data_IF_838278446547
#
_entry.id   IF_838278446547
#
_cell.length_a   1.000
_cell.length_b   1.000
_cell.length_c   1.000
_cell.angle_alpha   90.00
_cell.angle_beta   90.00
_cell.angle_gamma   90.00
#
_symmetry.space_group_name_H-M   'P 1'
#
loop_
_entity.id
_entity.type
_entity.pdbx_description
1 polymer ?
#
# COMPACT_ATOMS: atom_id res chain seq x y z
N UNK A 1 5.03 8.70 11.84
CA UNK A 1 3.85 9.73 12.61
C UNK A 1 2.57 8.76 12.83
N UNK A 2 2.02 8.64 11.73
CA UNK A 2 1.02 7.92 11.39
C UNK A 2 0.75 6.85 12.20
N UNK A 3 1.67 6.06 12.45
CA UNK A 3 1.65 4.32 13.57
C UNK A 3 1.58 5.08 14.76
N UNK A 4 2.30 6.23 15.34
CA UNK A 4 2.16 6.22 16.73
C UNK A 4 0.81 7.21 16.90
N UNK A 5 0.19 7.83 16.02
CA UNK A 5 -1.36 7.93 15.84
C UNK A 5 -2.76 7.13 15.86
N UNK A 6 -2.19 6.26 14.75
CA UNK A 6 -2.93 4.71 15.28
C UNK A 6 -2.44 3.64 15.73
N UNK A 7 -2.56 3.75 17.19
CA UNK A 7 -2.49 2.65 18.11
C UNK A 7 -3.61 1.94 17.90
N UNK A 8 -4.86 2.20 17.09
CA UNK A 8 -5.95 0.89 16.68
C UNK A 8 -5.13 -0.19 16.32
N UNK A 9 -3.90 -0.17 15.55
CA UNK A 9 -3.89 -1.25 14.75
C UNK A 9 -3.61 -2.41 15.03
N UNK A 10 -3.21 -2.74 16.64
CA UNK A 10 -3.16 -3.50 17.57
C UNK A 10 -3.95 -4.07 18.06
N UNK A 11 -5.36 -3.85 18.19
CA UNK A 11 -6.66 -4.14 17.87
C UNK A 11 -7.71 -4.21 17.40
N UNK A 12 -8.06 -5.58 16.74
CA UNK A 12 -8.87 -6.13 15.43
C UNK A 12 -9.83 -5.29 15.75
N UNK A 13 -10.80 -5.19 16.59
CA UNK A 13 -12.10 -4.54 16.64
C UNK A 13 -11.98 -2.54 16.65
N UNK A 14 -10.96 -2.70 16.62
CA UNK A 14 -10.79 -1.05 16.60
C UNK A 14 -9.89 -0.69 15.79
N UNK A 15 -9.77 -1.58 14.54
CA UNK A 15 -8.56 -1.38 13.30
C UNK A 15 -9.34 -0.66 12.20
N UNK A 16 -8.67 0.46 11.97
CA UNK A 16 -9.00 1.60 11.03
C UNK A 16 -8.40 2.13 10.32
N UNK A 17 -6.98 1.99 10.48
CA UNK A 17 -5.53 2.15 9.79
C UNK A 17 -6.54 2.10 8.35
N UNK A 18 -6.97 1.22 7.52
CA UNK A 18 -7.38 1.45 6.05
C UNK A 18 -8.02 2.49 5.70
N UNK A 19 -9.22 3.37 6.86
CA UNK A 19 -9.92 4.29 6.50
C UNK A 19 -9.28 5.83 7.21
N UNK A 20 -8.52 5.45 8.04
CA UNK A 20 -7.78 6.51 8.65
C UNK A 20 -6.43 7.06 8.28
N UNK A 21 -5.84 6.54 7.07
CA UNK A 21 -4.35 6.59 7.18
C UNK A 21 -5.23 7.54 5.75
N UNK A 22 -5.82 7.04 5.08
CA UNK A 22 -6.75 8.30 3.93
C UNK A 22 -7.31 9.25 3.95
N UNK A 23 -8.02 9.12 5.30
CA UNK A 23 -8.24 10.62 6.05
C UNK A 23 -7.30 11.65 6.47
N UNK A 24 -6.44 10.87 7.30
CA UNK A 24 -5.41 11.93 7.46
C UNK A 24 -4.65 12.64 5.72
N UNK A 25 -4.46 11.76 4.95
CA UNK A 25 -3.85 12.64 3.78
C UNK A 25 -4.89 13.24 2.81
N UNK A 26 -5.87 13.09 3.53
CA UNK A 26 -7.11 13.87 3.04
C UNK A 26 -7.01 14.94 3.32
N UNK A 27 -6.42 15.31 4.49
CA UNK A 27 -6.60 16.38 5.34
C UNK A 27 -5.97 17.98 4.09
N UNK A 28 -6.71 19.28 3.99
CA UNK A 28 -6.09 20.42 3.06
C UNK A 28 -4.82 20.54 3.41
N UNK A 29 -4.29 20.49 4.46
CA UNK A 29 -3.20 21.05 5.17
C UNK A 29 -2.24 20.10 4.88
N UNK A 30 -2.20 18.72 4.33
CA UNK A 30 -1.35 17.99 4.37
C UNK A 30 -1.39 17.97 2.62
N UNK A 31 -2.82 17.69 2.27
CA UNK A 31 -2.28 17.94 0.40
C UNK A 31 -1.96 19.49 -0.04
N UNK A 32 -1.97 20.45 0.58
CA UNK A 32 -1.47 21.60 0.17
C UNK A 32 -0.14 21.90 0.48
N UNK A 33 1.03 20.98 1.80
CA UNK A 33 2.09 21.39 1.96
C UNK A 33 2.69 19.94 1.78
N UNK A 34 2.53 18.69 1.49
CA UNK A 34 3.01 17.74 1.52
C UNK A 34 3.51 17.99 -0.45
N UNK A 35 4.38 18.35 -0.93
CA UNK A 35 5.54 17.82 -2.58
C UNK A 35 6.20 17.38 -2.86
N UNK A 36 6.89 16.50 -1.94
CA UNK A 36 7.73 15.18 -1.99
C UNK A 36 7.12 13.81 -0.93
N UNK A 37 7.39 13.09 -1.26
CA UNK A 37 7.38 11.95 -0.49
C UNK A 37 8.98 10.94 -0.37
N UNK A 38 9.37 10.49 0.05
CA UNK A 38 10.76 10.03 -0.05
C UNK A 38 10.77 8.55 0.83
N UNK A 39 10.82 7.13 0.54
CA UNK A 39 10.77 6.04 1.17
C UNK A 39 11.77 5.63 1.00
N UNK A 40 12.41 4.93 2.22
CA UNK A 40 14.05 4.21 2.48
C UNK A 40 13.18 2.68 2.19
N UNK A 41 14.18 1.91 1.50
CA UNK A 41 13.82 0.75 1.18
C UNK A 41 15.11 -0.11 1.32
N UNK A 42 15.75 -0.01 2.15
CA UNK A 42 17.57 -0.58 2.50
C UNK A 42 17.35 -1.74 2.74
N UNK A 43 16.27 -1.82 3.60
CA UNK A 43 15.91 -2.98 4.33
C UNK A 43 14.23 -3.49 4.82
N UNK A 44 13.80 -4.42 4.44
CA UNK A 44 12.38 -3.95 4.70
C UNK A 44 11.98 -5.31 5.40
N UNK A 45 10.64 -5.52 5.11
CA UNK A 45 9.73 -6.83 6.22
C UNK A 45 8.80 -7.50 4.83
N UNK A 46 9.23 -8.39 4.64
CA UNK A 46 7.64 -8.94 3.21
C UNK A 46 6.70 -9.58 4.06
N UNK A 47 6.74 -10.18 5.86
CA UNK A 47 5.69 -10.62 6.51
C UNK A 47 6.11 -10.49 7.69
N UNK A 48 4.42 -10.78 8.35
CA UNK A 48 4.64 -10.22 10.22
C UNK A 48 5.44 -9.12 10.66
N UNK A 49 5.20 -8.22 9.73
CA UNK A 49 5.36 -6.74 10.12
C UNK A 49 4.30 -6.37 11.18
N UNK A 50 4.71 -4.69 12.05
CA UNK A 50 5.90 -4.41 11.91
C UNK A 50 6.94 -4.21 12.78
N UNK A 51 6.54 -5.74 13.62
CA UNK A 51 7.19 -5.87 14.94
C UNK A 51 8.94 -6.82 14.26
N UNK A 52 9.88 -6.84 14.70
CA UNK A 52 11.23 -7.83 14.87
C UNK A 52 10.63 -9.14 14.31
N UNK A 53 10.48 -9.11 13.17
CA UNK A 53 10.92 -10.71 12.10
C UNK A 53 12.20 -10.75 11.48
N UNK A 54 11.75 -12.11 11.30
CA UNK A 54 13.02 -13.27 10.71
C UNK A 54 12.60 -13.14 9.26
N UNK A 55 11.43 -12.19 8.71
CA UNK A 55 10.96 -12.23 7.04
C UNK A 55 11.55 -11.52 6.79
N UNK A 56 12.93 -10.87 6.45
CA UNK A 56 13.33 -9.41 6.28
C UNK A 56 14.38 -9.80 4.74
N UNK A 57 14.27 -8.71 3.97
CA UNK A 57 15.05 -8.72 3.02
C UNK A 57 15.54 -7.63 2.70
N UNK A 58 16.41 -7.18 1.89
CA UNK A 58 16.93 -5.73 1.27
C UNK A 58 16.52 -5.41 -0.24
N UNK A 59 15.32 -4.57 -0.18
CA UNK A 59 15.47 -4.09 -1.64
C UNK A 59 16.50 -2.86 -2.36
N UNK A 60 17.26 -2.53 -1.72
CA UNK A 60 18.63 -1.33 -1.81
C UNK A 60 18.13 -0.34 -2.23
N UNK A 61 16.70 0.12 -2.15
CA UNK A 61 15.94 1.20 -3.08
C UNK A 61 15.72 2.44 -2.24
N UNK A 62 15.87 3.52 -2.91
CA UNK A 62 15.66 4.99 -2.56
C UNK A 62 14.27 4.61 -3.61
N UNK A 63 12.54 4.75 -2.79
CA UNK A 63 11.62 5.81 -3.56
C UNK A 63 11.33 7.13 -3.45
N UNK A 64 10.87 7.69 -4.40
CA UNK A 64 10.73 9.03 -4.71
C UNK A 64 9.25 9.37 -5.75
N UNK A 65 8.38 10.23 -4.65
CA UNK A 65 7.39 10.42 -5.44
C UNK A 65 6.79 11.85 -5.44
N UNK A 66 5.77 12.41 -5.68
CA UNK A 66 5.02 13.54 -5.66
C UNK A 66 3.36 12.81 -5.20
N UNK A 67 3.17 11.47 -5.34
CA UNK A 67 2.22 10.87 -5.04
C UNK A 67 2.35 9.96 -3.98
N UNK A 68 1.62 10.04 -3.09
CA UNK A 68 1.66 9.20 -1.77
C UNK A 68 1.58 7.91 -2.39
N UNK A 69 0.05 7.54 -2.96
CA UNK A 69 -0.73 6.35 -3.31
C UNK A 69 0.45 5.80 -4.56
N UNK A 70 0.68 6.04 -5.06
CA UNK A 70 1.82 5.37 -6.14
C UNK A 70 2.96 5.29 -5.70
N UNK A 71 3.56 5.86 -4.82
CA UNK A 71 4.47 5.33 -4.36
C UNK A 71 4.38 4.06 -2.91
N UNK A 72 3.29 4.48 -2.55
CA UNK A 72 3.05 2.84 -1.54
C UNK A 72 2.56 1.42 -2.48
N UNK A 73 1.90 2.06 -3.22
CA UNK A 73 1.53 1.09 -4.66
C UNK A 73 2.78 0.23 -5.29
N UNK A 74 3.68 0.59 -5.62
CA UNK A 74 4.99 0.91 -6.26
C UNK A 74 5.97 -0.56 -5.15
N UNK A 75 6.27 0.27 -4.19
CA UNK A 75 6.61 -0.75 -2.81
C UNK A 75 5.54 -1.47 -2.62
N UNK A 76 4.01 -1.88 -2.35
CA UNK A 76 3.83 -2.91 -2.50
C UNK A 76 3.97 -4.11 -3.57
N UNK A 77 4.70 -3.72 -4.57
CA UNK A 77 4.62 -4.49 -5.78
C UNK A 77 6.05 -5.08 -5.78
N UNK A 78 7.02 -4.01 -4.92
CA UNK A 78 8.34 -4.72 -4.57
C UNK A 78 8.28 -6.12 -3.24
N UNK A 79 7.77 -5.29 -2.44
CA UNK A 79 7.68 -6.71 -1.59
C UNK A 79 6.31 -7.76 -1.84
N UNK A 80 5.54 -7.79 -2.68
CA UNK A 80 4.89 -9.05 -3.33
C UNK A 80 5.52 -9.66 -4.38
N UNK A 81 6.48 -8.92 -4.62
CA UNK A 81 7.77 -9.91 -5.75
C UNK A 81 8.51 -10.97 -4.77
N UNK A 82 8.25 -9.89 -3.32
CA UNK A 82 9.63 -10.93 -2.12
C UNK A 82 8.70 -11.90 -1.87
N UNK A 83 7.41 -11.33 -2.06
CA UNK A 83 6.38 -12.55 -1.06
C UNK A 83 5.95 -13.54 -2.07
N UNK A 84 5.85 -13.47 -3.29
CA UNK A 84 5.96 -14.47 -4.24
C UNK A 84 7.12 -15.74 -4.46
N UNK A 85 8.25 -15.43 -4.41
CA UNK A 85 9.34 -15.98 -3.95
C UNK A 85 8.90 -16.71 -2.87
N UNK A 86 8.75 -16.40 -1.61
CA UNK A 86 8.67 -17.48 -0.41
C UNK A 86 7.32 -18.25 -0.02
N UNK A 87 6.20 -18.25 -1.56
CA UNK A 87 5.03 -18.45 -1.74
C UNK A 87 4.25 -18.25 -0.74
N UNK A 88 3.96 -17.07 -0.49
CA UNK A 88 3.04 -16.32 -0.31
C UNK A 88 2.05 -15.26 -0.93
N UNK A 89 0.79 -15.16 -0.06
CA UNK A 89 0.37 -14.86 -1.23
C UNK A 89 0.48 -13.03 -1.51
N UNK A 90 0.03 -12.16 -2.41
CA UNK A 90 0.53 -10.64 -2.40
C UNK A 90 -0.43 -9.92 -1.29
N UNK A 91 -0.12 -8.89 -0.74
CA UNK A 91 -0.49 -7.77 0.40
C UNK A 91 -1.63 -7.48 0.26
N UNK A 92 -2.29 -7.06 -1.42
CA UNK A 92 -3.62 -7.08 -1.70
C UNK A 92 -4.44 -8.19 -1.20
N UNK A 93 -4.17 -9.14 -1.30
CA UNK A 93 -4.86 -10.32 -0.48
C UNK A 93 -4.70 -10.69 0.68
N UNK A 94 -3.97 -10.51 1.60
CA UNK A 94 -3.29 -11.31 2.61
C UNK A 94 -4.54 -10.99 3.91
N UNK A 95 -5.41 -10.16 3.69
CA UNK A 95 -6.59 -9.78 4.65
C UNK A 95 -7.67 -10.73 3.88
N UNK A 96 -8.01 -11.30 2.83
CA UNK A 96 -9.09 -12.61 2.42
C UNK A 96 -8.18 -13.71 2.88
N UNK A 97 -7.07 -13.68 3.24
CA UNK A 97 -6.77 -15.76 3.75
C UNK A 97 -7.16 -15.35 5.30
N UNK A 98 -8.36 -15.44 5.10
CA UNK A 98 -8.75 -15.88 6.96
C UNK A 98 -8.40 -17.34 7.26
N UNK A 99 -7.07 -17.60 7.64
CA UNK A 99 -6.72 -19.37 7.73
C UNK A 99 -7.19 -19.01 9.54
N UNK A 100 -7.71 -20.38 9.55
CA UNK A 100 -8.64 -20.44 10.60
C UNK A 100 -7.43 -20.35 11.67
N UNK A 101 -6.71 -19.43 12.76
CA UNK A 101 -6.52 -19.89 13.67
C UNK A 101 -5.10 -19.18 13.80
N UNK A 102 -4.64 -18.07 13.22
CA UNK A 102 -3.96 -17.01 13.92
C UNK A 102 -4.47 -15.68 14.00
N UNK A 103 -3.97 -15.35 15.09
CA UNK A 103 -4.31 -14.12 15.70
C UNK A 103 -3.39 -12.47 15.18
N UNK A 104 -2.84 -13.07 14.16
CA UNK A 104 -1.59 -12.62 12.92
C UNK A 104 -2.77 -11.47 11.96
N UNK A 105 -3.97 -12.52 11.43
CA UNK A 105 -5.01 -11.93 10.27
C UNK A 105 -5.48 -10.31 10.73
N UNK A 106 -5.50 -9.84 12.12
CA UNK A 106 -5.95 -8.22 12.02
C UNK A 106 -5.03 -7.56 11.85
N UNK A 107 -3.65 -7.69 11.87
CA UNK A 107 -2.93 -6.97 11.27
C UNK A 107 -2.32 -6.77 9.78
N UNK A 108 -2.93 -7.78 9.51
CA UNK A 108 -2.59 -8.20 7.56
C UNK A 108 -3.55 -8.23 7.03
N UNK A 109 -4.77 -7.66 7.37
CA UNK A 109 -5.69 -7.23 6.75
C UNK A 109 -5.42 -6.91 5.35
N UNK A 110 -4.22 -6.63 4.91
CA UNK A 110 -3.73 -6.42 3.31
C UNK A 110 -3.56 -4.63 3.35
N UNK A 111 -3.19 -4.49 2.53
CA UNK A 111 -2.52 -2.37 2.24
C UNK A 111 -3.88 -2.00 1.62
N UNK A 112 -4.86 -2.03 2.15
CA UNK A 112 -6.25 -1.67 1.66
C UNK A 112 -6.86 -0.16 1.97
N UNK A 113 -5.99 0.41 2.87
CA UNK A 113 -5.47 2.21 3.09
C UNK A 113 -5.20 2.52 1.48
N UNK A 114 -4.00 1.92 0.82
CA UNK A 114 -3.72 2.44 -0.31
C UNK A 114 -4.41 2.17 -1.54
N UNK A 115 -5.58 1.06 -1.19
CA UNK A 115 -7.02 1.01 -2.21
C UNK A 115 -7.74 2.24 -2.12
N UNK A 116 -8.31 2.51 -0.56
CA UNK A 116 -9.48 3.09 -0.31
C UNK A 116 -8.56 4.74 -0.48
N UNK A 117 -7.32 4.90 -0.53
CA UNK A 117 -6.50 6.62 -0.97
C UNK A 117 -6.76 6.82 -2.39
N UNK A 118 -6.44 5.45 -3.26
CA UNK A 118 -6.92 5.47 -4.78
C UNK A 118 -8.19 5.88 -4.85
N UNK A 119 -9.08 5.23 -4.53
CA UNK A 119 -10.13 5.51 -4.60
C UNK A 119 -10.99 6.67 -4.24
N UNK A 120 -10.80 7.21 -3.13
CA UNK A 120 -11.14 8.40 -2.96
C UNK A 120 -9.90 9.52 -3.49
N UNK A 121 -9.24 9.23 -4.34
CA UNK A 121 -8.47 10.45 -5.63
C UNK A 121 -7.52 10.83 -4.77
N UNK A 122 -7.28 10.19 -4.16
CA UNK A 122 -5.73 10.98 -3.25
C UNK A 122 -4.64 10.67 -3.93
N UNK A 123 -4.86 10.37 -4.78
CA UNK A 123 -3.10 9.56 -6.04
C UNK A 123 -3.73 8.50 -6.51
N UNK A 124 -2.85 7.80 -7.21
CA UNK A 124 -3.33 6.81 -8.20
C UNK A 124 -2.81 5.72 -7.99
N UNK A 125 -3.41 4.80 -8.19
CA UNK A 125 -3.37 3.14 -7.50
C UNK A 125 -2.98 2.74 -8.76
N UNK A 126 -3.71 2.36 -10.08
CA UNK A 126 -3.66 1.65 -10.94
C UNK A 126 -2.02 1.51 -11.76
N UNK A 127 -1.78 -0.09 -12.03
CA UNK A 127 -0.30 0.01 -12.44
C UNK A 127 -0.77 0.21 -13.91
N UNK A 128 -1.66 -0.31 -14.26
CA UNK A 128 -2.32 -0.82 -15.61
C UNK A 128 -3.70 -0.48 -15.62
N UNK A 129 -4.41 -0.56 -16.97
CA UNK A 129 -5.97 -0.73 -16.95
C UNK A 129 -6.56 -2.08 -16.36
N UNK A 130 -6.36 -3.09 -16.27
CA UNK A 130 -6.69 -4.14 -15.90
C UNK A 130 -6.64 -3.77 -14.08
N UNK A 131 -5.91 -3.20 -13.14
CA UNK A 131 -5.71 -3.04 -12.00
C UNK A 131 -7.40 -2.24 -11.92
N UNK A 132 -7.38 -1.35 -12.79
CA UNK A 132 -9.06 -0.38 -12.46
C UNK A 132 -10.24 -1.34 -12.56
N UNK A 133 -10.31 -2.34 -13.96
CA UNK A 133 -11.05 -3.62 -13.87
C UNK A 133 -11.37 -3.99 -12.88
N UNK A 134 -10.07 -4.75 -12.32
CA UNK A 134 -10.37 -5.60 -11.26
C UNK A 134 -10.42 -4.96 -9.79
N UNK A 135 -10.23 -3.98 -9.61
CA UNK A 135 -10.34 -2.98 -8.18
C UNK A 135 -11.64 -2.51 -8.03
N UNK A 136 -12.26 -1.67 -8.83
CA UNK A 136 -12.98 -0.72 -8.84
C UNK A 136 -14.31 -1.95 -9.35
N UNK A 137 -14.25 -3.10 -9.76
CA UNK A 137 -15.43 -4.08 -10.40
C UNK A 137 -16.09 -2.83 -11.61
N UNK A 138 -15.68 -2.05 -11.87
CA UNK A 138 -15.74 -1.21 -12.74
C UNK A 138 -14.84 -1.31 -14.69
N UNK A 139 -15.90 -1.50 -15.18
CA UNK A 139 -15.01 -0.89 -16.51
C UNK A 139 -14.90 0.53 -16.70
N UNK A 140 -13.50 0.97 -16.79
CA UNK A 140 -13.33 3.01 -16.33
C UNK A 140 -13.78 3.78 -18.17
N UNK A 141 -14.28 2.67 -19.20
CA UNK A 141 -14.66 3.32 -20.59
C UNK A 141 -15.92 3.71 -19.96
N UNK A 142 -16.64 2.78 -18.67
CA UNK A 142 -18.21 3.18 -19.03
C UNK A 142 -17.99 4.35 -17.65
N UNK A 143 -17.32 4.61 -17.20
CA UNK A 143 -17.18 5.58 -15.64
C UNK A 143 -17.27 6.76 -16.01
N UNK A 144 -16.82 6.81 -17.64
CA UNK A 144 -16.53 8.30 -18.31
C UNK A 144 -15.19 9.12 -17.48
N UNK A 145 -14.42 8.52 -16.29
CA UNK A 145 -13.23 8.67 -15.81
C UNK A 145 -12.13 8.70 -16.42
N UNK A 146 -10.94 9.35 -16.23
CA UNK A 146 -9.69 9.39 -17.35
C UNK A 146 -9.09 7.99 -16.45
N UNK A 147 -8.76 7.17 -17.25
CA UNK A 147 -7.51 6.10 -16.77
C UNK A 147 -6.64 6.49 -16.50
N UNK A 148 -5.56 6.53 -15.17
CA UNK A 148 -4.59 7.16 -14.73
C UNK A 148 -3.71 6.36 -14.24
N UNK A 149 -2.55 5.61 -14.99
CA UNK A 149 -1.60 4.67 -14.63
C UNK A 149 -0.37 5.13 -14.08
N UNK A 150 0.07 4.34 -12.75
CA UNK A 150 1.18 5.26 -12.29
C UNK A 150 2.83 4.90 -13.03
N UNK A 151 2.98 6.21 -13.34
CA UNK A 151 4.10 6.11 -14.25
C UNK A 151 5.41 5.82 -13.28
N UNK A 152 6.41 4.83 -13.82
CA UNK A 152 7.30 4.21 -12.72
C UNK A 152 8.76 4.42 -13.61
N UNK A 153 9.95 5.10 -13.15
CA UNK A 153 11.03 4.96 -13.67
C UNK A 153 12.11 4.35 -12.77
N UNK A 154 12.70 3.33 -13.02
CA UNK A 154 13.92 2.51 -12.10
C UNK A 154 14.90 3.13 -12.82
N UNK A 155 15.95 3.25 -11.74
CA UNK A 155 17.44 3.88 -12.17
C UNK A 155 17.94 3.22 -11.42
N UNK A 156 18.92 2.27 -11.59
CA UNK A 156 20.16 1.39 -11.47
C UNK A 156 21.10 2.27 -11.29
N UNK A 157 21.74 2.05 -9.95
CA UNK A 157 23.16 2.85 -9.83
C UNK A 157 24.11 1.93 -9.76
N UNK A 158 25.04 1.64 -10.78
CA UNK A 158 26.18 0.27 -11.38
C UNK A 158 26.43 -0.41 -9.53
#
# INVERSE_FOLDING_TARGET
>A
LVDNVCRSHSRPSLNQTSTFIPAVVSLPIIRQKVVLNVMEGFRGIYHLGPWASPHVFEPRSLFVSTDPVAMDRIAMKVIDARRAEAGLPPLTRAGQITEKGSDEHHLFRGATHVEIAGAAGLGVYALDASDWKRWLGQDPAKSGREIRTIEHTRISLG
#
